data_IF_796784540155
#
_entry.id   IF_796784540155
#
_cell.length_a   1.000
_cell.length_b   1.000
_cell.length_c   1.000
_cell.angle_alpha   90.00
_cell.angle_beta   90.00
_cell.angle_gamma   90.00
#
_symmetry.space_group_name_H-M   'P 1'
#
loop_
_entity.id
_entity.type
_entity.pdbx_description
1 polymer ?
#
# COMPACT_ATOMS: atom_id res chain seq x y z
N UNK A 1 1.82 -18.11 -0.19
CA UNK A 1 2.41 -17.22 -0.90
C UNK A 1 2.90 -15.83 -0.53
N UNK A 2 3.70 -14.98 -0.64
CA UNK A 2 5.11 -14.33 -0.18
C UNK A 2 3.85 -12.74 -1.03
N UNK A 3 3.04 -12.11 0.03
CA UNK A 3 2.24 -10.79 -0.68
C UNK A 3 2.71 -9.55 0.54
N UNK A 4 2.57 -8.42 -0.12
CA UNK A 4 2.88 -6.85 0.52
C UNK A 4 2.13 -6.22 0.57
N UNK A 5 1.92 -5.27 1.08
CA UNK A 5 1.23 -4.16 1.52
C UNK A 5 1.67 -2.87 0.29
N UNK A 6 1.11 -2.24 -0.58
CA UNK A 6 1.04 -1.47 -1.61
C UNK A 6 0.01 0.14 -1.34
N UNK A 7 0.56 0.93 -1.92
CA UNK A 7 -0.63 1.99 -1.47
C UNK A 7 -0.54 2.79 -2.82
N UNK A 8 -1.51 2.92 -3.57
CA UNK A 8 -2.09 3.66 -5.04
C UNK A 8 -1.30 5.32 -4.99
N UNK A 9 -1.07 5.38 -5.73
CA UNK A 9 0.20 7.04 -5.90
C UNK A 9 -1.28 7.71 -7.19
N UNK A 10 -2.17 6.85 -7.98
CA UNK A 10 -3.38 7.04 -8.89
C UNK A 10 -3.99 5.94 -9.07
N UNK A 11 -5.49 6.45 -9.39
CA UNK A 11 -6.21 5.74 -9.75
C UNK A 11 -6.25 4.51 -10.50
N UNK A 12 -6.19 3.46 -10.37
CA UNK A 12 -5.96 2.73 -11.81
C UNK A 12 -6.86 1.14 -11.56
N UNK A 13 -7.29 0.72 -12.97
CA UNK A 13 -8.46 -0.29 -13.13
C UNK A 13 -7.24 -1.66 -13.71
N UNK A 14 -7.46 -2.69 -13.30
CA UNK A 14 -6.21 -3.78 -14.15
C UNK A 14 -5.78 -4.55 -12.46
N UNK A 15 -5.75 -4.19 -11.58
CA UNK A 15 -5.23 -5.07 -10.72
C UNK A 15 -6.06 -6.80 -10.60
N UNK A 16 -5.93 -7.38 -11.83
CA UNK A 16 -6.85 -8.62 -11.21
C UNK A 16 -6.50 -9.57 -9.82
N UNK A 17 -7.59 -9.26 -9.69
CA UNK A 17 -8.23 -10.43 -8.28
C UNK A 17 -8.47 -11.81 -8.46
N UNK A 18 -7.77 -12.23 -7.71
CA UNK A 18 -8.31 -13.84 -7.51
C UNK A 18 -9.35 -14.53 -8.50
N UNK A 19 -10.38 -13.85 -7.86
CA UNK A 19 -11.23 -14.53 -8.95
C UNK A 19 -11.64 -14.11 -10.29
N UNK A 20 -11.01 -13.61 -10.93
CA UNK A 20 -10.28 -13.08 -12.52
C UNK A 20 -11.49 -12.07 -12.30
N UNK A 21 -11.73 -10.88 -10.90
CA UNK A 21 -12.05 -9.70 -11.46
C UNK A 21 -11.16 -8.48 -11.41
N UNK A 22 -11.18 -7.73 -12.69
CA UNK A 22 -10.80 -6.70 -12.54
C UNK A 22 -10.42 -5.48 -11.25
N UNK A 23 -10.22 -5.33 -10.25
CA UNK A 23 -10.23 -4.31 -9.15
C UNK A 23 -9.78 -3.22 -9.44
N UNK A 24 -11.00 -1.88 -9.05
CA UNK A 24 -11.09 -0.91 -9.70
C UNK A 24 -9.61 0.31 -8.21
N UNK A 25 -8.83 0.09 -8.70
CA UNK A 25 -7.78 0.74 -6.95
C UNK A 25 -7.95 2.26 -7.35
N UNK A 26 -7.97 2.53 -6.14
CA UNK A 26 -8.76 4.22 -5.70
C UNK A 26 -7.00 4.85 -5.68
N UNK A 27 -7.43 6.03 -5.59
CA UNK A 27 -5.81 7.12 -5.62
C UNK A 27 -5.88 6.61 -3.78
N UNK A 28 -4.81 6.66 -3.14
CA UNK A 28 -4.44 6.47 -1.72
C UNK A 28 -4.92 4.56 -1.11
N UNK A 29 -5.66 4.04 -2.22
CA UNK A 29 -6.23 3.10 -1.78
C UNK A 29 -4.80 1.86 -1.64
N UNK A 30 -5.22 1.56 0.02
CA UNK A 30 -3.92 0.36 0.40
C UNK A 30 -4.44 -0.91 -0.75
N UNK A 31 -3.05 -1.65 -1.50
CA UNK A 31 -3.79 -3.13 -1.97
C UNK A 31 -2.78 -4.18 -1.14
N UNK A 32 -2.96 -5.53 -1.40
CA UNK A 32 -2.29 -7.04 -0.99
C UNK A 32 -1.86 -7.14 -2.36
N UNK A 33 -0.67 -7.30 -2.62
CA UNK A 33 -0.34 -8.14 -3.45
C UNK A 33 0.85 -8.61 -3.46
N UNK A 34 1.10 -9.73 -4.74
CA UNK A 34 2.52 -10.61 -4.28
C UNK A 34 3.77 -9.46 -4.96
N UNK A 35 4.72 -10.21 -4.04
CA UNK A 35 5.87 -9.34 -4.14
C UNK A 35 6.64 -8.86 -4.91
N UNK A 36 6.69 -9.80 -6.37
CA UNK A 36 6.64 -9.76 -7.76
C UNK A 36 5.74 -8.28 -8.37
N UNK A 37 4.74 -8.34 -7.90
CA UNK A 37 3.55 -7.85 -8.47
C UNK A 37 3.90 -6.38 -8.25
N UNK A 38 3.85 -5.97 -7.03
CA UNK A 38 4.68 -4.80 -6.37
C UNK A 38 5.68 -4.24 -6.74
N UNK A 39 6.57 -5.07 -7.10
CA UNK A 39 7.85 -4.50 -7.85
C UNK A 39 7.41 -4.20 -9.07
N UNK A 40 6.54 -4.61 -10.03
CA UNK A 40 6.42 -4.32 -11.13
C UNK A 40 5.91 -2.84 -11.06
N UNK A 41 4.18 -2.68 -10.50
CA UNK A 41 3.75 -1.62 -10.14
C UNK A 41 4.43 -1.15 -9.72
N UNK A 42 5.74 -0.45 -8.39
CA UNK A 42 6.44 0.29 -8.22
C UNK A 42 7.48 0.93 -9.30
N UNK A 43 8.09 0.03 -9.99
CA UNK A 43 8.74 0.37 -11.50
C UNK A 43 7.84 0.99 -12.34
N UNK A 44 6.80 1.56 -12.50
CA UNK A 44 5.84 1.60 -13.24
C UNK A 44 5.32 3.23 -12.75
N UNK A 45 5.95 2.94 -11.73
CA UNK A 45 5.06 4.75 -10.56
C UNK A 45 3.79 4.98 -10.17
N UNK A 46 2.75 3.38 -10.26
CA UNK A 46 1.67 3.26 -9.92
C UNK A 46 1.20 3.40 -8.63
N UNK A 47 2.48 2.34 -7.56
CA UNK A 47 2.31 2.54 -6.35
C UNK A 47 3.39 2.71 -5.65
N UNK A 48 3.83 2.81 -3.74
CA UNK A 48 4.57 2.69 -3.30
C UNK A 48 4.16 2.06 -2.37
N UNK A 49 5.20 1.66 -1.38
CA UNK A 49 5.48 0.78 -0.49
C UNK A 49 4.38 1.54 1.02
N UNK A 50 3.18 0.79 0.93
CA UNK A 50 2.50 1.25 2.20
C UNK A 50 3.00 0.79 3.96
N UNK A 51 3.81 -0.54 3.64
CA UNK A 51 4.46 -1.13 4.63
C UNK A 51 5.98 0.10 4.91
N UNK A 52 6.00 0.76 3.99
CA UNK A 52 7.16 1.58 4.40
C UNK A 52 7.24 2.56 5.61
N UNK A 53 5.70 3.10 5.00
CA UNK A 53 5.50 4.44 6.21
C UNK A 53 5.11 3.91 7.60
N UNK A 54 5.31 2.16 8.00
CA UNK A 54 5.10 2.06 9.08
C UNK A 54 6.61 2.02 9.40
N UNK A 55 7.81 1.76 8.97
CA UNK A 55 9.06 1.31 9.04
C UNK A 55 9.54 2.74 9.38
N UNK A 56 9.12 3.68 9.20
CA UNK A 56 9.02 5.38 10.18
C UNK A 56 8.30 4.92 11.26
N UNK A 57 8.09 4.51 11.94
CA UNK A 57 7.30 5.01 12.69
C UNK A 57 8.46 5.65 14.06
N UNK A 58 8.32 6.93 14.26
CA UNK A 58 9.25 7.44 15.38
C UNK A 58 8.54 6.32 17.11
N UNK A 59 9.62 5.73 17.20
CA UNK A 59 9.69 4.96 18.59
C UNK A 59 10.51 6.21 19.39
N UNK A 60 9.50 7.66 19.23
CA UNK A 60 9.64 8.34 19.98
C UNK A 60 8.89 9.47 19.30
N UNK A 61 7.26 8.96 20.72
CA UNK A 61 6.56 10.58 20.66
C UNK A 61 5.69 10.22 22.34
N UNK A 62 6.56 9.63 23.12
CA UNK A 62 6.23 9.59 24.43
C UNK A 62 5.32 11.16 24.87
N UNK A 63 4.39 10.68 25.75
CA UNK A 63 3.37 11.74 26.54
C UNK A 63 3.59 13.05 26.02
N UNK A 64 2.51 13.41 25.24
CA UNK A 64 1.94 15.02 25.65
C UNK A 64 0.20 15.04 26.32
N UNK A 65 -0.34 14.53 27.89
CA UNK A 65 -1.55 14.90 28.21
C UNK A 65 -2.98 14.44 27.32
N UNK A 66 -3.21 13.18 27.61
CA UNK A 66 -5.40 13.58 28.30
C UNK A 66 -5.20 14.42 29.04
N UNK A 67 -5.47 15.77 28.36
CA UNK A 67 -6.09 16.54 29.20
C UNK A 67 -8.03 17.10 28.75
N UNK A 68 -8.95 16.88 29.16
CA UNK A 68 -10.34 17.24 28.81
C UNK A 68 -10.97 16.25 28.12
#
# INVERSE_FOLDING_TARGET
>A
MDTVKVRALSAFKGLASERGKEAHVKKDQVIEVSRTRAIDLKAAGLVEDASATEARKPADADTKGAPK
#
